data_IF_024698224094
#
_entry.id   IF_024698224094
#
_cell.length_a   1.000
_cell.length_b   1.000
_cell.length_c   1.000
_cell.angle_alpha   90.00
_cell.angle_beta   90.00
_cell.angle_gamma   90.00
#
_symmetry.space_group_name_H-M   'P 1'
#
loop_
_entity.id
_entity.type
_entity.pdbx_description
1 polymer ?
#
# COMPACT_ATOMS: atom_id res chain seq x y z
N UNK A 1 19.49 -8.83 -1.42
CA UNK A 1 19.47 -7.92 -0.92
C UNK A 1 18.58 -7.28 -0.55
N UNK A 2 18.91 -6.59 1.54
CA UNK A 2 18.42 -5.91 1.95
C UNK A 2 16.69 -6.25 3.21
N UNK A 3 17.14 -7.53 4.31
CA UNK A 3 16.59 -7.31 4.92
C UNK A 3 17.43 -7.28 6.13
N UNK A 4 16.47 -6.54 7.36
CA UNK A 4 17.05 -5.91 7.87
C UNK A 4 17.73 -6.57 9.40
N UNK A 5 19.13 -6.29 9.21
CA UNK A 5 20.04 -7.36 10.28
C UNK A 5 20.92 -6.34 10.90
N UNK A 6 21.17 -7.60 12.12
CA UNK A 6 22.45 -6.71 12.72
C UNK A 6 23.04 -7.70 13.24
N UNK A 7 24.58 -7.68 12.97
CA UNK A 7 25.82 -8.29 13.19
C UNK A 7 25.35 -8.99 15.00
N UNK A 8 26.13 -10.22 15.39
CA UNK A 8 26.16 -10.56 17.01
C UNK A 8 27.33 -9.85 17.12
N UNK A 9 27.63 -9.20 17.69
CA UNK A 9 29.21 -9.18 18.71
C UNK A 9 29.80 -9.92 19.83
N UNK A 10 28.84 -10.95 20.23
CA UNK A 10 29.26 -12.27 20.87
C UNK A 10 29.27 -13.47 19.97
N UNK A 11 30.83 -13.93 20.47
CA UNK A 11 31.16 -14.69 19.55
C UNK A 11 30.34 -16.33 19.65
N UNK A 12 30.24 -16.24 21.09
CA UNK A 12 28.93 -18.08 21.10
C UNK A 12 27.38 -17.54 20.40
N UNK A 13 26.92 -16.97 19.72
CA UNK A 13 26.66 -16.49 19.23
C UNK A 13 26.32 -16.41 17.70
N UNK A 14 27.64 -16.28 17.45
CA UNK A 14 28.30 -16.39 16.05
C UNK A 14 28.23 -17.96 15.69
N UNK A 15 29.04 -18.15 15.87
CA UNK A 15 29.61 -19.95 16.22
C UNK A 15 28.24 -21.06 16.60
N UNK A 16 27.07 -20.48 17.40
CA UNK A 16 25.55 -21.03 17.71
C UNK A 16 24.79 -20.73 16.07
N UNK A 17 24.78 -19.62 15.35
CA UNK A 17 23.92 -19.62 14.85
C UNK A 17 24.44 -20.35 13.30
N UNK A 18 26.17 -20.08 13.17
CA UNK A 18 27.06 -20.86 11.93
C UNK A 18 26.91 -22.46 12.11
N UNK A 19 26.89 -22.91 13.34
CA UNK A 19 26.29 -24.42 13.50
C UNK A 19 24.72 -24.68 13.46
N UNK A 20 23.97 -23.78 12.69
CA UNK A 20 22.70 -24.25 13.08
C UNK A 20 21.97 -24.37 11.62
N UNK A 21 22.63 -24.47 11.04
CA UNK A 21 22.78 -24.55 9.32
C UNK A 21 21.38 -23.33 8.56
N UNK A 22 20.91 -22.27 9.41
CA UNK A 22 19.50 -21.49 9.38
C UNK A 22 20.30 -20.48 8.26
N UNK A 23 21.68 -20.30 8.35
CA UNK A 23 22.05 -18.94 7.48
C UNK A 23 23.24 -19.66 6.50
N UNK A 24 23.05 -20.81 6.41
CA UNK A 24 24.37 -21.01 5.25
C UNK A 24 24.44 -20.15 4.17
N UNK A 25 23.24 -20.03 3.28
CA UNK A 25 22.64 -19.41 2.37
C UNK A 25 22.58 -17.56 2.28
N UNK A 26 23.03 -17.02 3.41
CA UNK A 26 22.78 -15.86 3.94
C UNK A 26 23.81 -15.26 3.42
N UNK A 27 23.32 -14.02 3.25
CA UNK A 27 24.59 -12.89 2.66
C UNK A 27 25.46 -12.31 3.58
N UNK A 28 26.73 -12.57 4.46
CA UNK A 28 27.32 -12.29 5.10
C UNK A 28 27.14 -10.67 5.99
N UNK A 29 27.35 -10.47 6.71
CA UNK A 29 26.47 -8.98 7.47
C UNK A 29 27.52 -8.36 8.39
N UNK A 30 28.15 -7.44 7.33
CA UNK A 30 29.75 -6.48 8.17
C UNK A 30 28.76 -5.49 8.83
N UNK A 31 27.82 -4.94 8.72
CA UNK A 31 27.60 -3.55 9.43
C UNK A 31 26.01 -3.97 9.74
N UNK A 32 25.06 -3.36 11.13
CA UNK A 32 24.09 -3.41 10.84
C UNK A 32 23.11 -2.81 9.92
N UNK A 33 22.22 -3.69 8.95
CA UNK A 33 21.44 -3.40 7.42
C UNK A 33 20.42 -2.97 7.87
N UNK A 34 19.71 -1.55 7.77
CA UNK A 34 18.21 -1.22 7.46
C UNK A 34 18.02 -0.37 6.41
N UNK A 35 16.16 -0.58 5.87
CA UNK A 35 16.10 -0.11 5.21
C UNK A 35 14.52 -0.10 5.45
N UNK A 36 14.40 1.84 4.75
CA UNK A 36 13.12 2.02 5.24
C UNK A 36 11.97 1.68 3.72
N UNK A 37 11.32 1.08 4.29
CA UNK A 37 10.10 0.38 3.28
C UNK A 37 9.58 1.49 2.20
N UNK A 38 9.98 1.49 0.74
CA UNK A 38 9.31 2.49 -0.07
C UNK A 38 7.94 2.21 0.14
N UNK A 39 6.98 1.50 0.48
CA UNK A 39 5.37 0.99 0.61
C UNK A 39 5.24 1.46 1.69
N UNK A 40 3.89 2.63 2.25
CA UNK A 40 3.90 3.30 3.32
C UNK A 40 2.78 3.29 3.20
N UNK A 41 1.59 2.93 4.55
CA UNK A 41 0.26 2.81 4.61
C UNK A 41 0.05 3.27 6.02
N UNK A 42 -1.03 4.19 6.22
CA UNK A 42 -1.43 4.62 7.19
C UNK A 42 -1.88 3.96 7.81
N UNK A 43 -2.73 3.77 9.27
CA UNK A 43 -4.20 3.00 9.71
C UNK A 43 -5.01 3.80 9.30
N UNK A 44 -5.61 2.12 9.49
CA UNK A 44 -7.42 2.17 9.16
C UNK A 44 -7.89 2.75 10.07
N UNK A 45 -9.03 3.82 9.68
CA UNK A 45 -9.58 4.68 10.61
C UNK A 45 -11.50 4.94 9.98
N UNK A 46 -12.26 4.58 11.11
CA UNK A 46 -13.40 4.32 10.21
C UNK A 46 -14.09 6.40 9.97
N UNK A 47 -14.60 6.03 8.66
CA UNK A 47 -15.40 7.19 7.94
C UNK A 47 -16.01 8.06 8.57
N UNK A 48 -17.16 7.21 9.35
CA UNK A 48 -18.08 7.37 9.84
C UNK A 48 -18.06 6.80 11.17
N UNK A 49 -19.16 7.59 12.32
CA UNK A 49 -18.93 6.35 13.51
C UNK A 49 -19.63 5.16 13.32
N UNK A 50 -19.77 3.99 14.10
CA UNK A 50 -20.18 2.89 13.82
C UNK A 50 -21.19 2.00 14.78
N UNK A 51 -22.45 2.03 14.42
CA UNK A 51 -23.51 1.27 15.46
C UNK A 51 -22.72 -0.18 15.82
N UNK A 52 -22.69 -0.50 17.42
CA UNK A 52 -22.52 -1.72 17.55
C UNK A 52 -23.41 -2.62 18.11
N UNK A 53 -23.32 -3.95 17.40
CA UNK A 53 -24.76 -4.83 17.62
C UNK A 53 -23.97 -5.72 18.71
N UNK A 54 -24.90 -5.81 19.96
CA UNK A 54 -24.59 -7.09 20.88
C UNK A 54 -25.27 -8.25 20.33
N UNK A 55 -24.84 -9.25 20.43
CA UNK A 55 -25.37 -10.48 20.53
C UNK A 55 -25.23 -11.46 21.66
N UNK A 56 -25.79 -12.10 21.86
CA UNK A 56 -25.57 -13.06 22.68
C UNK A 56 -25.65 -14.45 22.72
N UNK A 57 -24.89 -15.31 22.80
CA UNK A 57 -23.78 -16.70 22.99
C UNK A 57 -23.87 -17.22 24.04
N UNK A 58 -23.96 -18.68 23.90
CA UNK A 58 -23.72 -19.30 25.15
C UNK A 58 -22.83 -20.67 24.40
N UNK A 59 -21.95 -20.75 25.51
CA UNK A 59 -20.77 -22.00 24.93
C UNK A 59 -20.80 -23.06 25.53
N UNK A 60 -21.85 -24.21 25.25
CA UNK A 60 -21.49 -24.62 25.76
C UNK A 60 -20.34 -26.60 25.78
N UNK A 61 -19.62 -26.53 26.61
CA UNK A 61 -19.03 -27.85 26.38
C UNK A 61 -20.04 -29.08 27.16
N UNK A 62 -19.31 -30.18 26.29
CA UNK A 62 -19.98 -31.45 26.31
C UNK A 62 -20.22 -31.81 27.97
N UNK A 63 -20.10 -31.30 28.70
CA UNK A 63 -19.96 -31.72 30.40
C UNK A 63 -19.71 -30.03 30.85
N UNK A 64 -20.75 -29.73 31.52
CA UNK A 64 -20.76 -28.41 32.53
C UNK A 64 -22.02 -27.39 32.06
N UNK A 65 -22.14 -26.45 33.14
CA UNK A 65 -22.84 -25.32 32.55
C UNK A 65 -22.34 -24.08 31.49
N UNK A 66 -23.50 -24.22 30.80
CA UNK A 66 -23.04 -23.28 29.65
C UNK A 66 -22.29 -21.56 30.08
N UNK A 67 -21.33 -21.15 29.41
CA UNK A 67 -20.42 -20.36 29.99
C UNK A 67 -21.26 -18.84 29.03
N UNK A 68 -21.73 -17.78 29.09
CA UNK A 68 -22.39 -16.91 28.66
C UNK A 68 -21.53 -16.39 28.11
N UNK A 69 -21.14 -16.15 26.60
CA UNK A 69 -20.75 -14.97 26.66
C UNK A 69 -21.23 -13.74 24.94
N UNK A 70 -20.38 -12.65 25.09
CA UNK A 70 -21.40 -11.71 24.10
C UNK A 70 -20.55 -11.38 22.92
N UNK A 71 -20.57 -11.23 21.88
CA UNK A 71 -19.87 -10.82 20.53
C UNK A 71 -20.94 -9.63 19.98
N UNK A 72 -19.32 -8.50 19.73
CA UNK A 72 -19.99 -7.24 19.23
C UNK A 72 -19.74 -7.06 17.76
N UNK A 73 -20.91 -7.64 16.81
CA UNK A 73 -20.35 -7.64 15.52
C UNK A 73 -21.00 -6.09 14.96
N UNK A 74 -20.21 -5.65 14.05
CA UNK A 74 -20.73 -3.97 13.83
C UNK A 74 -19.53 -4.59 11.93
N UNK A 75 -20.06 -3.10 11.58
CA UNK A 75 -19.36 -3.29 9.67
C UNK A 75 -19.29 -1.63 10.17
N UNK A 76 -17.93 -1.39 9.21
CA UNK A 76 -17.38 -0.08 9.25
C UNK A 76 -17.07 -0.09 8.03
N UNK A 77 -17.07 1.53 7.04
CA UNK A 77 -16.14 1.70 6.41
C UNK A 77 -14.95 2.34 6.73
N UNK A 78 -14.04 1.64 6.72
CA UNK A 78 -12.72 1.99 6.86
C UNK A 78 -12.24 2.82 5.80
N UNK A 79 -11.14 3.67 6.48
CA UNK A 79 -10.39 4.59 5.18
C UNK A 79 -8.94 4.26 5.31
N UNK A 80 -8.18 4.07 4.61
CA UNK A 80 -6.80 3.96 4.42
C UNK A 80 -5.71 4.42 3.77
N UNK A 81 -4.77 5.26 3.94
CA UNK A 81 -3.75 6.06 2.83
C UNK A 81 -2.84 4.39 2.72
N UNK A 82 -2.50 4.48 1.67
CA UNK A 82 -1.20 4.41 0.80
C UNK A 82 0.13 5.28 0.27
N UNK A 83 1.13 5.40 0.38
CA UNK A 83 2.14 5.55 -0.97
C UNK A 83 3.40 4.61 -1.07
N UNK A 84 3.39 4.52 -2.37
CA UNK A 84 4.53 3.60 -2.47
C UNK A 84 5.41 4.93 -3.47
N UNK A 85 6.62 4.92 -3.41
CA UNK A 85 7.81 6.09 -3.39
C UNK A 85 8.83 4.67 -4.79
N UNK A 86 8.11 4.91 -5.77
CA UNK A 86 8.80 4.55 -6.60
C UNK A 86 10.02 4.67 -7.60
N UNK A 87 10.63 5.36 -7.36
CA UNK A 87 11.80 5.59 -7.60
C UNK A 87 13.02 4.77 -6.49
N UNK A 88 12.72 4.90 -5.39
CA UNK A 88 13.37 3.83 -4.05
C UNK A 88 12.77 2.49 -4.55
N UNK A 89 11.38 2.42 -4.83
CA UNK A 89 11.06 0.79 -5.42
C UNK A 89 12.49 0.20 -6.27
N UNK A 90 13.19 -0.57 -5.51
CA UNK A 90 14.12 -1.79 -6.00
C UNK A 90 15.31 -0.67 -6.38
N UNK A 91 15.60 0.58 -5.64
CA UNK A 91 16.72 1.21 -5.47
C UNK A 91 17.42 1.12 -3.80
N UNK A 92 18.66 0.78 -3.54
CA UNK A 92 19.23 0.38 -2.57
C UNK A 92 20.44 1.24 -2.16
N UNK A 93 20.42 1.81 -1.36
CA UNK A 93 21.49 3.22 -1.08
C UNK A 93 22.74 2.59 -0.43
N UNK A 94 24.18 2.55 -0.48
CA UNK A 94 24.93 2.48 0.22
C UNK A 94 25.28 3.50 1.30
N UNK A 95 24.31 4.52 1.04
CA UNK A 95 24.97 6.16 1.91
C UNK A 95 24.31 5.87 3.70
N UNK A 96 26.00 5.96 4.20
CA UNK A 96 25.24 5.84 5.79
C UNK A 96 25.14 6.83 6.30
N UNK A 97 23.82 6.13 6.82
CA UNK A 97 23.06 7.69 7.50
C UNK A 97 23.12 6.89 9.21
N UNK A 98 22.92 7.75 10.01
CA UNK A 98 22.83 7.25 10.93
C UNK A 98 21.69 6.62 11.58
N UNK A 99 22.17 5.36 11.95
CA UNK A 99 20.84 4.48 11.86
C UNK A 99 20.47 3.34 10.89
N UNK A 100 20.92 4.01 9.50
CA UNK A 100 20.63 3.52 8.07
C UNK A 100 21.28 2.98 7.36
N UNK A 101 21.48 1.93 6.89
CA UNK A 101 22.28 1.56 5.56
C UNK A 101 21.79 0.12 4.86
N UNK A 102 21.19 0.46 3.51
CA UNK A 102 20.71 -0.91 2.58
C UNK A 102 22.04 -1.66 2.68
N UNK A 103 22.78 -1.37 1.91
CA UNK A 103 23.83 -1.89 1.27
C UNK A 103 25.38 -1.59 2.20
N UNK A 104 25.89 -2.90 2.88
CA UNK A 104 27.36 -3.10 3.15
C UNK A 104 27.86 -3.90 2.21
N UNK A 105 29.64 -4.03 2.81
CA UNK A 105 29.90 -4.08 2.01
C UNK A 105 30.13 -5.36 0.79
N UNK A 106 29.58 -6.63 1.56
CA UNK A 106 29.26 -8.06 0.98
C UNK A 106 28.11 -7.53 -0.14
N UNK A 107 27.15 -7.00 0.53
CA UNK A 107 25.70 -7.01 -0.52
C UNK A 107 26.25 -5.89 -1.38
N UNK A 108 27.29 -4.76 -1.73
CA UNK A 108 27.80 -4.04 -2.49
C UNK A 108 28.43 -4.76 -3.56
N UNK A 109 29.01 -5.68 -3.43
CA UNK A 109 29.47 -6.88 -3.96
C UNK A 109 28.72 -7.73 -5.28
N UNK A 110 27.32 -8.00 -4.20
CA UNK A 110 26.21 -8.61 -4.70
C UNK A 110 25.51 -8.37 -5.32
N UNK A 111 25.36 -6.86 -5.47
CA UNK A 111 24.60 -5.63 -6.13
C UNK A 111 25.10 -5.84 -7.78
N UNK A 112 26.79 -5.70 -7.82
CA UNK A 112 27.84 -5.31 -8.90
C UNK A 112 27.79 -6.53 -9.68
N UNK A 113 28.03 -8.08 -8.62
CA UNK A 113 28.10 -9.23 -9.68
C UNK A 113 26.60 -9.57 -9.94
N UNK A 114 25.36 -8.92 -9.16
CA UNK A 114 24.34 -9.94 -10.18
C UNK A 114 23.84 -8.13 -11.28
N UNK A 115 24.93 -7.46 -11.72
CA UNK A 115 24.22 -6.49 -12.75
C UNK A 115 23.29 -5.19 -12.39
N UNK A 116 23.32 -5.04 -11.15
CA UNK A 116 22.73 -3.75 -10.81
C UNK A 116 23.18 -2.24 -11.47
N UNK A 117 22.21 -1.56 -12.27
CA UNK A 117 22.97 -0.10 -12.21
C UNK A 117 23.27 0.73 -11.03
N UNK A 118 24.64 1.18 -11.18
CA UNK A 118 25.31 2.27 -10.17
C UNK A 118 24.96 2.93 -10.45
N UNK A 119 24.07 3.96 -9.42
CA UNK A 119 23.81 5.16 -9.53
C UNK A 119 24.79 6.11 -8.32
N UNK A 120 26.01 6.39 -9.37
CA UNK A 120 26.95 7.38 -8.83
C UNK A 120 26.46 8.47 -7.49
N UNK A 121 25.90 8.99 -8.28
CA UNK A 121 25.44 10.66 -7.25
C UNK A 121 24.18 10.25 -6.63
N UNK A 122 23.49 9.25 -6.64
CA UNK A 122 22.60 9.04 -5.28
C UNK A 122 23.49 7.71 -4.18
N UNK A 123 24.71 7.47 -4.75
CA UNK A 123 25.32 6.62 -3.74
C UNK A 123 24.39 5.29 -3.51
N UNK A 124 23.69 4.46 -4.33
CA UNK A 124 23.06 3.46 -4.76
C UNK A 124 22.96 2.88 -5.93
N UNK A 125 22.56 1.71 -6.02
CA UNK A 125 22.47 0.77 -6.34
C UNK A 125 21.13 0.13 -7.01
N UNK A 126 20.39 0.25 -7.99
CA UNK A 126 19.26 -0.19 -8.69
C UNK A 126 18.68 -1.13 -9.65
N UNK A 127 17.60 -2.16 -9.15
CA UNK A 127 17.05 -3.11 -10.15
C UNK A 127 17.25 -2.93 -11.44
N UNK A 128 17.01 -3.34 -12.54
CA UNK A 128 16.78 -3.69 -13.71
C UNK A 128 15.54 -2.78 -13.66
N UNK A 129 14.87 -1.94 -14.65
CA UNK A 129 13.46 -1.52 -14.90
C UNK A 129 12.35 -2.77 -14.67
N UNK A 130 12.46 -3.63 -15.63
CA UNK A 130 11.84 -5.09 -15.61
C UNK A 130 11.39 -5.80 -14.18
N UNK A 131 12.41 -6.01 -13.66
CA UNK A 131 12.40 -6.28 -12.35
C UNK A 131 11.83 -5.38 -11.18
N UNK A 132 12.20 -4.55 -11.29
CA UNK A 132 11.23 -3.27 -10.77
C UNK A 132 9.62 -3.12 -10.89
N UNK A 133 9.21 -3.12 -11.89
CA UNK A 133 8.12 -2.90 -12.75
C UNK A 133 7.27 -4.81 -11.94
N UNK A 134 7.93 -5.48 -12.35
CA UNK A 134 7.41 -6.84 -11.84
C UNK A 134 7.20 -6.56 -9.90
N UNK A 135 7.67 -6.43 -10.06
CA UNK A 135 7.79 -6.09 -7.81
C UNK A 135 6.68 -4.95 -7.75
N UNK A 136 6.58 -3.96 -8.14
CA UNK A 136 5.48 -3.22 -8.25
C UNK A 136 4.16 -3.63 -8.68
N UNK A 137 3.99 -4.27 -9.49
CA UNK A 137 2.69 -5.12 -9.82
C UNK A 137 2.30 -5.96 -9.10
N UNK A 138 3.54 -7.38 -8.82
CA UNK A 138 3.53 -7.65 -7.89
C UNK A 138 2.69 -7.09 -6.41
N UNK A 139 3.10 -5.88 -5.66
CA UNK A 139 2.57 -5.54 -4.40
C UNK A 139 0.98 -4.72 -4.73
N UNK A 140 0.61 -4.29 -6.12
CA UNK A 140 -0.25 -3.33 -5.94
C UNK A 140 -1.65 -4.63 -6.26
N UNK A 141 -1.11 -5.80 -6.97
CA UNK A 141 -2.06 -7.24 -7.32
C UNK A 141 -2.45 -7.58 -6.05
N UNK A 142 -1.29 -7.53 -5.40
CA UNK A 142 -1.56 -8.01 -4.27
C UNK A 142 -2.22 -7.26 -3.01
N UNK A 143 -2.62 -5.78 -3.41
CA UNK A 143 -3.50 -5.08 -2.30
C UNK A 143 -5.33 -5.22 -3.16
N UNK A 144 -4.92 -5.90 -4.14
CA UNK A 144 -6.82 -5.91 -5.21
C UNK A 144 -6.98 -7.53 -5.17
N UNK A 145 -6.23 -8.18 -4.34
CA UNK A 145 -6.42 -9.99 -4.22
C UNK A 145 -6.01 -10.10 -2.88
N UNK A 146 -6.22 -9.29 -1.73
CA UNK A 146 -5.97 -9.62 -0.36
C UNK A 146 -7.29 -10.60 0.05
N UNK A 147 -7.05 -11.31 0.53
CA UNK A 147 -7.77 -12.14 0.74
C UNK A 147 -7.29 -12.70 2.38
N UNK A 148 -8.41 -12.44 3.35
CA UNK A 148 -8.06 -13.04 5.06
C UNK A 148 -8.81 -12.31 5.95
N UNK A 149 -8.03 -12.46 6.76
CA UNK A 149 -9.04 -12.14 8.35
C UNK A 149 -8.51 -13.17 9.53
N UNK A 150 -8.21 -12.85 10.69
CA UNK A 150 -8.38 -13.40 12.20
C UNK A 150 -9.87 -14.21 12.34
N UNK A 151 -9.63 -15.55 12.09
CA UNK A 151 -10.81 -16.60 11.88
C UNK A 151 -11.88 -16.56 10.79
N UNK A 152 -11.36 -16.54 9.48
CA UNK A 152 -11.85 -16.94 8.21
C UNK A 152 -13.21 -17.83 8.74
N UNK A 153 -12.88 -19.53 9.22
CA UNK A 153 -13.83 -20.37 9.49
C UNK A 153 -15.13 -19.56 9.98
N UNK A 154 -14.87 -18.96 10.75
CA UNK A 154 -16.28 -17.84 11.87
C UNK A 154 -16.49 -16.78 11.03
N UNK A 155 -15.80 -16.17 10.62
CA UNK A 155 -15.98 -14.71 10.18
C UNK A 155 -15.40 -14.59 9.11
N UNK A 156 -15.53 -14.84 7.30
CA UNK A 156 -15.21 -14.63 6.25
C UNK A 156 -15.52 -13.50 5.72
N UNK A 157 -14.56 -12.42 6.12
CA UNK A 157 -14.64 -10.82 5.84
C UNK A 157 -14.13 -10.27 4.70
N UNK A 158 -14.55 -9.89 3.77
CA UNK A 158 -13.52 -9.48 1.93
C UNK A 158 -13.00 -8.20 3.09
N UNK A 159 -11.74 -8.19 2.78
CA UNK A 159 -10.97 -7.73 3.02
C UNK A 159 -10.11 -6.55 1.52
N UNK A 160 -10.55 -6.68 0.55
CA UNK A 160 -10.42 -6.21 -0.57
C UNK A 160 -10.90 -4.83 -0.53
N UNK A 161 -10.40 -3.45 -1.20
CA UNK A 161 -10.74 -2.14 -1.51
C UNK A 161 -12.14 -2.28 -2.26
N UNK A 162 -13.02 -1.79 -1.28
CA UNK A 162 -14.58 -1.72 -2.19
C UNK A 162 -14.38 -0.39 -3.23
N UNK A 163 -13.56 0.42 -2.42
CA UNK A 163 -13.35 1.84 -3.31
C UNK A 163 -11.53 2.19 -3.35
N UNK A 164 -11.13 2.86 -4.21
CA UNK A 164 -9.99 3.45 -4.59
C UNK A 164 -9.44 4.08 -5.39
N UNK A 165 -8.43 4.80 -5.10
CA UNK A 165 -7.88 6.29 -5.60
C UNK A 165 -6.60 6.64 -5.68
N UNK A 166 -6.11 6.35 -6.53
CA UNK A 166 -4.32 6.15 -7.54
C UNK A 166 -3.89 7.11 -8.46
N UNK A 167 -2.98 7.58 -7.83
CA UNK A 167 -2.36 8.76 -9.31
C UNK A 167 -0.74 8.98 -9.09
N UNK A 168 -0.37 8.64 -9.86
CA UNK A 168 1.18 8.72 -9.88
C UNK A 168 1.44 10.51 -9.81
N UNK A 169 1.88 10.63 -8.78
CA UNK A 169 2.30 12.20 -8.29
C UNK A 169 3.88 12.56 -7.41
N UNK A 170 4.45 13.80 -8.35
CA UNK A 170 5.40 14.32 -8.09
C UNK A 170 5.45 14.73 -6.05
N UNK A 171 6.04 13.89 -5.45
CA UNK A 171 6.26 14.26 -4.50
C UNK A 171 5.37 13.02 -3.39
N UNK A 172 5.13 13.06 -1.91
CA UNK A 172 5.06 12.15 -0.85
C UNK A 172 3.30 12.15 -0.23
N UNK A 173 2.92 13.31 -0.56
CA UNK A 173 1.33 13.80 0.34
C UNK A 173 0.09 13.04 -0.55
N UNK A 174 -0.38 12.26 0.05
CA UNK A 174 -1.85 11.78 0.00
C UNK A 174 -2.87 12.86 -0.44
N UNK A 175 -3.15 13.28 -1.57
CA UNK A 175 -3.72 14.16 -2.20
C UNK A 175 -5.20 13.66 -2.25
N UNK A 176 -5.33 12.33 -1.83
CA UNK A 176 -6.97 12.25 -1.76
C UNK A 176 -7.28 11.82 -0.31
N UNK A 177 -6.62 11.96 0.61
CA UNK A 177 -6.57 11.76 2.09
C UNK A 177 -8.29 12.40 2.55
N UNK A 178 -8.95 13.39 1.76
CA UNK A 178 -9.61 14.36 2.71
C UNK A 178 -11.34 14.28 1.76
N UNK A 179 -11.16 13.30 0.71
CA UNK A 179 -12.17 13.06 -0.48
C UNK A 179 -13.39 12.10 0.03
N UNK A 180 -13.17 11.42 0.96
CA UNK A 180 -14.42 10.60 1.88
C UNK A 180 -14.59 11.00 2.97
N UNK A 181 -15.30 11.23 3.60
CA UNK A 181 -16.12 11.81 4.41
C UNK A 181 -17.68 11.20 5.20
N UNK A 182 -17.95 12.20 5.79
CA UNK A 182 -19.65 11.75 5.87
C UNK A 182 -20.32 12.91 5.94
N UNK A 183 -22.09 12.53 5.84
CA UNK A 183 -23.13 13.26 5.17
C UNK A 183 -24.00 13.38 7.01
N UNK A 184 -24.71 14.09 7.16
CA UNK A 184 -25.33 14.49 8.22
C UNK A 184 -26.51 13.25 8.71
N UNK A 185 -26.42 12.18 8.04
CA UNK A 185 -26.70 11.06 8.51
C UNK A 185 -25.35 10.11 9.11
N UNK A 186 -24.72 10.02 9.53
CA UNK A 186 -23.19 9.59 9.68
C UNK A 186 -23.35 8.35 8.72
N UNK A 187 -23.27 8.57 7.24
CA UNK A 187 -23.22 7.78 5.63
C UNK A 187 -21.94 8.44 5.19
N UNK A 188 -21.01 7.43 5.09
CA UNK A 188 -19.73 7.60 4.18
C UNK A 188 -20.13 8.38 2.85
N UNK A 189 -19.84 9.36 2.27
CA UNK A 189 -20.00 10.22 1.21
C UNK A 189 -18.74 10.51 0.80
N UNK A 190 -18.64 10.78 -0.82
CA UNK A 190 -17.89 11.36 -1.66
C UNK A 190 -17.95 12.77 -1.41
N UNK A 191 -16.51 13.66 -1.24
CA UNK A 191 -16.72 15.34 -0.58
C UNK A 191 -16.32 15.82 -2.01
N UNK A 192 -17.19 15.56 -2.90
CA UNK A 192 -16.60 16.39 -4.91
C UNK A 192 -16.15 17.46 -4.24
N UNK A 193 -16.58 18.77 -3.64
CA UNK A 193 -15.61 19.89 -3.72
C UNK A 193 -14.20 19.83 -3.02
N UNK A 194 -13.83 18.75 -2.17
CA UNK A 194 -12.22 18.47 -1.63
C UNK A 194 -11.49 17.57 -2.53
N UNK A 195 -12.64 17.02 -3.33
CA UNK A 195 -11.66 16.64 -4.75
C UNK A 195 -11.06 17.19 -5.38
N UNK A 196 -12.68 17.86 -6.14
CA UNK A 196 -11.75 18.79 -6.79
C UNK A 196 -11.20 20.18 -6.43
N UNK A 197 -11.23 20.70 -5.43
CA UNK A 197 -9.71 21.25 -4.74
C UNK A 197 -8.32 20.17 -4.89
N UNK A 198 -8.36 19.44 -4.11
CA UNK A 198 -7.17 18.41 -4.38
C UNK A 198 -6.28 18.37 -5.79
N UNK A 199 -7.35 18.06 -6.51
CA UNK A 199 -7.02 18.17 -7.93
C UNK A 199 -6.89 19.64 -8.81
N UNK A 200 -7.21 20.25 -8.19
CA UNK A 200 -6.76 22.15 -8.97
C UNK A 200 -5.48 22.29 -7.79
N UNK A 201 -5.01 21.92 -6.88
CA UNK A 201 -4.05 22.65 -5.93
C UNK A 201 -2.75 21.88 -6.55
N UNK A 202 -3.04 20.31 -6.49
CA UNK A 202 -1.99 19.32 -7.15
C UNK A 202 -1.85 19.15 -8.75
N UNK A 203 -2.66 19.90 -9.27
CA UNK A 203 -2.72 19.88 -10.96
C UNK A 203 -0.91 19.58 -11.51
N UNK A 204 -0.12 20.17 -11.26
CA UNK A 204 1.27 20.17 -11.79
C UNK A 204 2.19 19.51 -10.66
N UNK A 205 1.90 18.59 -9.81
CA UNK A 205 2.14 17.66 -9.45
C UNK A 205 1.59 15.95 -9.76
N UNK A 206 0.32 15.93 -10.10
CA UNK A 206 0.09 14.43 -10.77
C UNK A 206 0.57 14.20 -12.18
N UNK A 207 1.51 13.11 -11.96
CA UNK A 207 1.90 12.79 -13.46
C UNK A 207 1.20 12.07 -14.32
N UNK A 208 0.24 11.13 -13.60
CA UNK A 208 -0.33 10.35 -14.55
C UNK A 208 -2.24 10.76 -14.61
N UNK A 209 -2.95 9.74 -14.92
CA UNK A 209 -4.47 9.72 -15.39
C UNK A 209 -4.80 9.46 -13.96
N UNK A 210 -5.84 9.75 -13.30
CA UNK A 210 -6.81 9.18 -12.04
C UNK A 210 -7.13 7.72 -12.25
N UNK A 211 -6.90 6.79 -11.05
CA UNK A 211 -7.39 5.78 -11.47
C UNK A 211 -8.19 5.19 -10.03
N UNK A 212 -9.82 5.03 -10.55
CA UNK A 212 -10.71 4.89 -9.36
C UNK A 212 -11.56 3.94 -9.76
N UNK A 213 -11.02 2.60 -8.85
CA UNK A 213 -11.50 1.30 -8.07
C UNK A 213 -12.81 1.55 -7.39
N UNK A 214 -14.05 1.26 -7.96
CA UNK A 214 -15.04 1.14 -7.46
C UNK A 214 -16.09 0.23 -7.80
N UNK A 215 -16.16 -0.72 -6.40
CA UNK A 215 -17.17 -1.87 -7.26
C UNK A 215 -18.76 -1.71 -6.82
N UNK A 216 -19.20 -1.87 -7.84
CA UNK A 216 -20.73 -2.10 -8.31
C UNK A 216 -21.48 -2.59 -6.36
N UNK A 217 -22.33 -1.74 -6.15
CA UNK A 217 -23.18 -2.23 -5.14
C UNK A 217 -22.82 -1.23 -4.17
N UNK A 218 -21.60 -0.62 -3.91
CA UNK A 218 -20.88 0.09 -2.73
C UNK A 218 -20.98 1.73 -3.31
N UNK A 219 -21.83 2.04 -2.37
CA UNK A 219 -22.43 3.39 -2.64
C UNK A 219 -23.08 4.21 -4.35
N UNK A 220 -23.40 3.28 -4.75
CA UNK A 220 -23.54 3.70 -5.98
C UNK A 220 -24.00 5.55 -6.52
N UNK A 221 -24.83 5.61 -5.66
CA UNK A 221 -25.11 7.17 -5.74
C UNK A 221 -24.28 7.96 -5.28
N UNK A 222 -23.02 7.71 -5.12
CA UNK A 222 -21.96 8.62 -4.85
C UNK A 222 -21.13 8.35 -6.01
N UNK A 223 -21.17 6.81 -6.48
CA UNK A 223 -20.47 6.68 -7.88
C UNK A 223 -21.25 7.13 -9.00
N UNK A 224 -22.26 7.42 -8.85
CA UNK A 224 -23.17 8.02 -10.16
C UNK A 224 -22.76 9.82 -10.17
N UNK A 225 -22.55 10.30 -8.89
CA UNK A 225 -22.16 11.81 -8.65
C UNK A 225 -21.26 12.31 -9.03
N UNK A 226 -19.97 11.25 -8.91
CA UNK A 226 -18.73 11.50 -9.51
C UNK A 226 -18.74 11.31 -10.68
N UNK A 227 -19.37 10.46 -11.92
CA UNK A 227 -19.55 10.62 -12.58
C UNK A 227 -20.54 11.53 -13.37
N UNK A 228 -21.12 12.22 -13.07
CA UNK A 228 -22.11 13.05 -13.28
C UNK A 228 -21.26 14.82 -12.93
N UNK A 229 -20.53 14.49 -12.45
CA UNK A 229 -19.46 16.31 -12.25
C UNK A 229 -18.23 15.66 -13.23
N UNK A 230 -17.60 14.63 -13.48
CA UNK A 230 -16.77 14.83 -14.53
C UNK A 230 -17.41 14.97 -16.04
N UNK A 231 -18.34 14.77 -16.15
CA UNK A 231 -19.06 15.05 -17.16
C UNK A 231 -19.59 16.52 -17.50
N UNK A 232 -19.94 17.49 -16.05
CA UNK A 232 -20.84 18.40 -15.99
C UNK A 232 -20.13 20.11 -15.13
N UNK A 233 -18.74 19.24 -14.89
CA UNK A 233 -18.67 20.58 -13.98
C UNK A 233 -17.69 21.07 -14.40
N UNK A 234 -17.33 22.73 -14.65
CA UNK A 234 -16.38 23.21 -15.17
C UNK A 234 -14.63 22.92 -14.86
N UNK A 235 -14.69 22.91 -13.29
CA UNK A 235 -13.74 23.08 -12.31
C UNK A 235 -13.14 21.66 -12.94
N UNK A 236 -13.41 20.11 -13.61
CA UNK A 236 -13.12 19.31 -13.74
C UNK A 236 -13.02 18.84 -15.11
N UNK A 237 -12.73 20.14 -16.03
CA UNK A 237 -12.95 20.18 -17.35
C UNK A 237 -10.87 19.63 -17.77
N UNK A 238 -10.33 20.07 -16.93
CA UNK A 238 -8.76 19.41 -16.98
C UNK A 238 -8.23 19.03 -16.71
N UNK A 239 -9.33 17.48 -16.24
CA UNK A 239 -9.41 16.13 -16.19
C UNK A 239 -10.47 15.59 -16.88
N UNK A 240 -11.07 15.90 -17.61
CA UNK A 240 -12.19 15.11 -18.27
C UNK A 240 -11.15 14.09 -19.58
N UNK A 241 -11.60 13.08 -19.43
CA UNK A 241 -11.22 12.19 -19.82
C UNK A 241 -10.26 11.12 -19.62
N UNK A 242 -9.52 11.68 -18.34
CA UNK A 242 -8.50 11.09 -17.59
C UNK A 242 -8.91 10.55 -16.01
N UNK A 243 -9.89 9.88 -16.11
CA UNK A 243 -10.67 9.51 -14.95
C UNK A 243 -10.70 7.77 -15.59
N UNK A 244 -10.24 7.27 -14.92
CA UNK A 244 -10.38 5.64 -15.10
C UNK A 244 -11.13 5.02 -14.42
N UNK A 245 -12.22 4.29 -14.49
CA UNK A 245 -13.81 4.35 -13.24
C UNK A 245 -13.72 3.08 -13.94
N UNK A 246 -13.35 1.70 -12.86
CA UNK A 246 -13.65 0.23 -13.35
C UNK A 246 -13.92 -0.39 -12.13
N UNK A 247 -13.55 -1.66 -11.90
CA UNK A 247 -13.47 -2.98 -10.89
C UNK A 247 -12.27 -2.19 -9.94
N UNK A 248 -11.67 -2.17 -8.77
CA UNK A 248 -10.30 -1.65 -8.31
C UNK A 248 -9.27 -2.80 -8.50
N UNK A 249 -9.89 -4.36 -9.50
CA UNK A 249 -8.52 -5.17 -9.82
C UNK A 249 -7.97 -4.41 -11.58
N UNK A 250 -9.53 -4.15 -11.91
CA UNK A 250 -9.04 -3.47 -13.21
C UNK A 250 -8.03 -2.42 -13.51
N UNK A 251 -8.74 -1.22 -12.67
CA UNK A 251 -7.94 -0.28 -12.65
C UNK A 251 -6.13 -0.49 -12.31
N UNK A 252 -5.95 -1.34 -11.10
CA UNK A 252 -4.89 -1.68 -10.63
C UNK A 252 -3.85 -2.54 -11.68
N UNK A 253 -4.68 -2.91 -12.50
CA UNK A 253 -4.13 -3.71 -14.15
C UNK A 253 -3.99 -2.47 -14.78
N UNK A 254 -4.91 -1.77 -15.24
CA UNK A 254 -4.33 -0.74 -16.12
C UNK A 254 -3.20 0.21 -15.72
N UNK A 255 -3.31 0.81 -14.21
CA UNK A 255 -1.91 1.66 -13.43
C UNK A 255 -0.74 0.72 -13.82
N UNK A 256 -0.92 -1.11 -13.97
CA UNK A 256 0.77 -1.44 -13.75
C UNK A 256 0.50 -0.82 -15.49
N UNK A 257 0.00 -1.21 -16.42
CA UNK A 257 0.18 -0.74 -18.02
C UNK A 257 1.02 0.49 -18.33
N UNK A 258 -0.12 1.09 -17.35
CA UNK A 258 0.62 3.09 -17.60
C UNK A 258 2.32 3.15 -17.11
N UNK A 259 2.32 2.16 -16.03
CA UNK A 259 3.89 2.36 -15.00
C UNK A 259 4.67 1.42 -16.33
N UNK A 260 4.15 0.28 -16.91
CA UNK A 260 5.04 0.34 -18.17
C UNK A 260 5.42 0.64 -19.45
N UNK A 261 4.72 1.68 -19.84
CA UNK A 261 4.70 3.05 -21.17
C UNK A 261 5.25 4.29 -20.60
N UNK A 262 5.34 4.51 -19.49
CA UNK A 262 5.85 5.56 -18.60
C UNK A 262 6.90 5.13 -17.70
N UNK A 263 8.17 4.66 -18.27
CA UNK A 263 9.56 4.76 -17.45
C UNK A 263 10.33 6.11 -16.48
N UNK A 264 9.62 6.74 -17.03
CA UNK A 264 10.21 8.18 -16.43
C UNK A 264 8.91 8.75 -14.98
N UNK A 265 7.83 8.06 -14.83
CA UNK A 265 7.44 7.52 -13.66
C UNK A 265 8.08 7.40 -12.17
N UNK A 266 9.15 6.04 -12.96
CA UNK A 266 9.99 5.32 -11.98
C UNK A 266 11.23 6.03 -11.76
N UNK A 267 11.55 7.21 -12.35
CA UNK A 267 13.05 7.74 -12.64
C UNK A 267 13.66 8.27 -10.98
#
# INVERSE_FOLDING_TARGET
LGYMRAPSKKIEAVTARESSGLVADATPTAETVTRISPFRVSTLVSVAPVQLVHDFGTMSRHEGDPVPHEHQFYRATLQGLFSLDLHAAGTFSYVKRTGYLNLDEPRIQEAQSGGLEHLAQEQAYRLPFEQRIARIQALLAGIVHLEGGAKQALHYTDVNPDLLFLAVTRGGNHIFGHIIGRDERDRPVLHLDALVEALTVHKDDVLSDIYVGWVRGFLDGERAKLVTTLDSDERMTAWKGRFHLAHPREVVEHLVQDLKAHPEWLA
#
